data_IF_090130878724
#
_entry.id   IF_090130878724
#
_cell.length_a   1.000
_cell.length_b   1.000
_cell.length_c   1.000
_cell.angle_alpha   90.00
_cell.angle_beta   90.00
_cell.angle_gamma   90.00
#
_symmetry.space_group_name_H-M   'P 1'
#
loop_
_entity.id
_entity.type
_entity.pdbx_description
1 polymer ?
#
# COMPACT_ATOMS: atom_id res chain seq x y z
N UNK A 1 -36.56 -57.16 -27.25
CA UNK A 1 -36.78 -55.96 -27.83
C UNK A 1 -36.16 -54.57 -27.97
N UNK A 2 -35.01 -54.64 -28.65
CA UNK A 2 -34.88 -54.70 -30.43
C UNK A 2 -35.56 -53.77 -31.22
N UNK A 3 -34.74 -53.19 -31.89
CA UNK A 3 -33.93 -52.12 -32.98
C UNK A 3 -33.05 -51.03 -32.38
N UNK A 4 -32.26 -50.68 -32.18
CA UNK A 4 -31.10 -50.80 -33.68
C UNK A 4 -31.38 -49.99 -35.11
N UNK A 5 -30.35 -48.94 -35.19
CA UNK A 5 -30.36 -47.96 -36.32
C UNK A 5 -28.76 -47.14 -36.28
N UNK A 6 -28.01 -48.32 -36.93
CA UNK A 6 -26.60 -47.58 -37.20
C UNK A 6 -26.53 -46.98 -38.33
N UNK A 7 -25.41 -47.34 -39.22
CA UNK A 7 -24.25 -46.20 -40.23
C UNK A 7 -25.01 -45.10 -40.80
N UNK A 8 -23.53 -44.64 -41.25
CA UNK A 8 -22.30 -44.65 -41.71
C UNK A 8 -21.43 -43.31 -41.97
N UNK A 9 -20.12 -43.87 -41.49
CA UNK A 9 -18.79 -43.12 -41.97
C UNK A 9 -18.70 -42.68 -43.46
N UNK A 10 -18.29 -41.63 -43.76
CA UNK A 10 -17.79 -41.19 -45.07
C UNK A 10 -16.50 -40.79 -45.11
N UNK A 11 -15.08 -40.64 -45.21
CA UNK A 11 -13.83 -39.58 -45.18
C UNK A 11 -13.70 -38.96 -46.83
N UNK A 12 -12.50 -38.25 -46.35
CA UNK A 12 -11.85 -37.62 -47.72
C UNK A 12 -12.50 -36.45 -48.07
N UNK A 13 -12.09 -35.02 -48.74
CA UNK A 13 -10.52 -35.03 -48.93
C UNK A 13 -10.20 -33.35 -48.73
N UNK A 14 -9.22 -33.32 -48.70
CA UNK A 14 -8.42 -31.85 -48.58
C UNK A 14 -8.99 -31.40 -50.04
N UNK A 15 -8.79 -29.46 -49.48
CA UNK A 15 -8.10 -28.39 -50.01
C UNK A 15 -7.92 -27.55 -49.16
N UNK A 16 -6.17 -26.78 -49.17
CA UNK A 16 -6.17 -25.48 -48.62
C UNK A 16 -6.71 -24.51 -49.33
N UNK A 17 -6.86 -23.37 -49.06
CA UNK A 17 -6.53 -22.12 -49.32
C UNK A 17 -5.98 -21.43 -48.57
N UNK A 18 -4.39 -21.45 -48.82
CA UNK A 18 -3.90 -19.70 -49.22
C UNK A 18 -3.65 -18.52 -48.40
N UNK A 19 -2.39 -18.77 -47.65
CA UNK A 19 -2.12 -17.46 -47.23
C UNK A 19 -2.22 -15.99 -47.78
N UNK A 20 -2.61 -15.78 -46.55
CA UNK A 20 -2.42 -13.66 -46.51
C UNK A 20 -2.05 -13.15 -46.05
N UNK A 21 -0.73 -12.82 -45.89
CA UNK A 21 0.64 -12.44 -45.50
C UNK A 21 0.52 -11.08 -45.17
N UNK A 22 0.01 -10.79 -43.66
CA UNK A 22 -0.27 -9.39 -43.52
C UNK A 22 1.33 -9.01 -42.99
N UNK A 23 2.13 -7.98 -43.78
CA UNK A 23 2.94 -7.38 -43.98
C UNK A 23 3.18 -6.73 -42.52
N UNK A 24 4.07 -7.06 -41.98
CA UNK A 24 4.77 -5.90 -40.73
C UNK A 24 5.18 -4.35 -41.45
N UNK A 25 5.01 -3.39 -41.18
CA UNK A 25 5.95 -2.18 -42.08
C UNK A 25 7.21 -2.40 -41.12
N UNK A 26 8.02 -2.34 -42.29
CA UNK A 26 9.54 -2.07 -42.29
C UNK A 26 10.45 -0.86 -41.51
N UNK A 27 10.45 -0.48 -40.00
CA UNK A 27 10.61 0.50 -39.62
C UNK A 27 12.76 0.70 -40.01
N UNK A 28 12.52 1.57 -41.25
CA UNK A 28 13.67 2.45 -41.61
C UNK A 28 14.15 3.33 -40.79
N UNK A 29 15.77 2.79 -40.20
CA UNK A 29 16.49 3.39 -39.02
C UNK A 29 16.59 4.97 -39.84
N UNK A 30 16.41 6.31 -39.33
CA UNK A 30 16.86 7.18 -39.10
C UNK A 30 17.51 8.17 -38.42
N UNK A 31 19.13 7.50 -38.35
CA UNK A 31 19.79 8.20 -37.69
C UNK A 31 19.39 10.01 -37.21
N UNK A 32 19.55 10.09 -36.32
CA UNK A 32 19.51 12.35 -36.05
C UNK A 32 19.93 12.10 -34.29
N UNK A 33 20.77 13.23 -34.84
CA UNK A 33 21.68 13.28 -33.87
C UNK A 33 21.28 13.97 -32.40
N UNK A 34 22.11 13.33 -31.56
CA UNK A 34 22.42 13.57 -29.74
C UNK A 34 21.97 15.12 -29.53
N UNK A 35 20.78 15.78 -28.73
CA UNK A 35 21.12 16.52 -27.77
C UNK A 35 21.09 16.00 -26.79
N UNK A 36 22.25 16.19 -25.11
CA UNK A 36 22.05 15.57 -24.06
C UNK A 36 21.34 17.14 -23.48
N UNK A 37 20.07 16.72 -23.14
CA UNK A 37 18.72 16.90 -21.69
C UNK A 37 18.84 15.72 -21.08
N UNK A 38 18.92 14.77 -20.01
CA UNK A 38 18.32 14.12 -19.35
C UNK A 38 16.96 14.47 -18.46
N UNK A 39 16.68 14.01 -19.85
CA UNK A 39 14.61 13.99 -18.92
C UNK A 39 15.19 12.64 -18.54
N UNK A 40 14.65 12.31 -17.49
CA UNK A 40 14.11 11.27 -16.87
C UNK A 40 12.67 11.01 -17.10
N UNK A 41 12.47 10.08 -18.02
CA UNK A 41 11.37 9.63 -18.39
C UNK A 41 10.78 8.67 -17.69
N UNK A 42 9.89 9.31 -16.68
CA UNK A 42 9.14 9.28 -15.80
C UNK A 42 7.89 7.88 -16.09
N UNK A 43 8.70 7.16 -17.05
CA UNK A 43 7.34 6.49 -17.95
C UNK A 43 7.55 4.84 -17.36
N UNK A 44 6.86 4.74 -16.39
CA UNK A 44 5.76 3.00 -16.38
C UNK A 44 6.84 1.87 -15.49
N UNK A 45 7.90 2.19 -14.76
CA UNK A 45 7.87 1.29 -13.49
C UNK A 45 6.52 1.73 -12.63
N UNK A 46 5.15 0.93 -12.40
CA UNK A 46 4.48 1.30 -11.77
C UNK A 46 5.12 0.44 -10.46
N UNK A 47 5.64 1.27 -9.75
CA UNK A 47 5.57 1.30 -8.50
C UNK A 47 4.63 0.90 -7.29
N UNK A 48 3.34 -0.20 -7.96
CA UNK A 48 2.87 -0.43 -6.66
C UNK A 48 3.10 0.09 -5.28
N UNK A 49 2.17 1.16 -5.12
CA UNK A 49 2.25 1.26 -3.66
C UNK A 49 1.62 0.22 -2.66
N UNK A 50 2.55 -0.23 -1.54
CA UNK A 50 2.20 -1.11 -0.60
C UNK A 50 1.65 -0.42 0.66
N UNK A 51 1.58 0.44 0.99
CA UNK A 51 1.23 1.09 2.03
C UNK A 51 0.17 1.90 1.75
N UNK A 52 -1.06 2.45 2.71
CA UNK A 52 -1.81 3.28 2.78
C UNK A 52 -1.36 5.36 2.35
N UNK A 53 0.01 5.37 2.52
CA UNK A 53 0.62 6.41 2.36
C UNK A 53 2.06 6.00 1.72
N UNK A 54 2.50 7.60 1.28
CA UNK A 54 3.84 7.68 0.55
C UNK A 54 4.52 9.23 1.19
N UNK A 55 5.52 9.32 0.92
CA UNK A 55 6.58 10.21 1.61
C UNK A 55 6.77 10.74 0.21
N UNK A 56 6.69 11.79 0.27
CA UNK A 56 7.42 13.12 -0.97
C UNK A 56 8.42 13.76 -0.49
N UNK A 57 9.81 14.29 -0.96
CA UNK A 57 10.77 15.14 -0.33
C UNK A 57 10.68 15.74 -1.48
N UNK A 58 10.47 17.51 -1.57
CA UNK A 58 10.83 18.35 -2.01
C UNK A 58 11.82 19.20 -2.17
N UNK A 59 13.06 19.67 -2.46
CA UNK A 59 14.23 20.24 -2.55
C UNK A 59 14.65 20.75 -3.55
N UNK A 60 15.01 22.04 -3.57
CA UNK A 60 15.87 22.27 -5.00
C UNK A 60 17.69 22.15 -5.15
N UNK A 61 17.94 21.67 -3.82
CA UNK A 61 19.50 20.92 -3.93
C UNK A 61 19.76 19.42 -3.58
N UNK A 62 18.76 18.51 -4.29
CA UNK A 62 19.30 17.18 -3.50
C UNK A 62 20.27 16.87 -4.80
N UNK A 63 21.13 16.52 -3.83
CA UNK A 63 22.68 15.46 -4.87
C UNK A 63 21.91 14.12 -3.78
N UNK A 64 21.65 13.52 -4.67
CA UNK A 64 21.97 11.65 -4.54
C UNK A 64 23.29 11.29 -4.09
N UNK A 65 24.29 11.76 -5.04
CA UNK A 65 25.50 11.30 -4.51
C UNK A 65 25.96 11.94 -2.84
N UNK A 66 25.22 12.28 -2.59
CA UNK A 66 25.77 12.93 -0.80
C UNK A 66 25.12 11.88 0.30
N UNK A 67 26.12 11.04 0.90
CA UNK A 67 26.30 10.24 2.33
C UNK A 67 24.91 10.54 3.43
N UNK A 68 24.99 12.14 3.61
CA UNK A 68 23.88 12.11 4.47
C UNK A 68 22.40 12.03 3.83
N UNK A 69 22.31 12.28 2.37
CA UNK A 69 21.12 12.19 1.76
C UNK A 69 20.82 11.12 1.96
N UNK A 70 21.74 9.84 1.78
CA UNK A 70 22.15 8.16 1.45
C UNK A 70 21.46 8.15 3.00
N UNK A 71 22.06 8.52 3.89
CA UNK A 71 21.35 8.50 5.36
C UNK A 71 20.29 8.50 5.63
N UNK A 72 19.84 9.83 5.34
CA UNK A 72 18.27 10.59 5.78
C UNK A 72 17.28 9.43 4.89
N UNK A 73 17.29 9.32 3.26
CA UNK A 73 16.90 7.98 2.98
C UNK A 73 16.56 6.79 3.78
N UNK A 74 18.05 6.39 3.79
CA UNK A 74 17.76 5.03 4.90
C UNK A 74 17.08 5.01 6.01
N UNK A 75 17.10 6.08 7.04
CA UNK A 75 16.38 6.59 8.10
C UNK A 75 14.53 6.42 7.55
N UNK A 76 14.50 7.73 6.80
CA UNK A 76 12.43 6.99 6.28
C UNK A 76 12.45 5.88 5.88
N UNK A 77 12.97 5.16 4.93
CA UNK A 77 13.03 4.17 4.13
C UNK A 77 12.24 3.14 5.17
N UNK A 78 12.68 3.16 6.51
CA UNK A 78 12.61 2.24 7.96
C UNK A 78 10.94 2.56 8.03
N UNK A 79 10.24 3.42 7.76
CA UNK A 79 8.90 4.49 8.16
C UNK A 79 8.21 4.18 7.10
N UNK A 80 8.41 4.52 5.81
CA UNK A 80 7.69 4.57 4.79
C UNK A 80 8.34 3.98 3.13
N UNK A 81 7.55 2.82 2.82
CA UNK A 81 8.20 2.21 1.79
C UNK A 81 8.46 3.12 0.43
N UNK A 82 7.86 3.62 -0.06
CA UNK A 82 7.46 4.35 -1.08
C UNK A 82 7.92 5.90 -1.05
N UNK A 83 9.19 6.36 -1.65
CA UNK A 83 9.85 8.06 -1.37
C UNK A 83 10.43 8.39 -2.15
N UNK A 84 9.37 9.55 -2.74
CA UNK A 84 9.40 9.80 -4.45
C UNK A 84 10.12 11.61 -4.17
N UNK A 85 10.96 11.63 -4.64
CA UNK A 85 11.94 12.99 -4.57
C UNK A 85 11.64 13.98 -6.32
N UNK A 86 11.99 15.30 -5.20
CA UNK A 86 11.30 16.13 -6.55
C UNK A 86 12.58 17.43 -6.37
N UNK A 87 12.75 18.01 -7.58
CA UNK A 87 13.64 19.55 -7.55
C UNK A 87 12.82 20.27 -8.08
N UNK A 88 11.25 19.74 -8.89
CA UNK A 88 10.83 20.78 -9.14
C UNK A 88 9.95 21.13 -8.13
N UNK A 89 8.94 21.90 -8.04
CA UNK A 89 7.35 22.76 -6.92
C UNK A 89 6.22 21.87 -7.97
N UNK A 90 6.51 22.39 -9.47
CA UNK A 90 5.67 22.33 -10.38
C UNK A 90 5.15 20.68 -10.71
N UNK A 91 6.28 20.09 -11.06
CA UNK A 91 5.52 18.58 -10.74
C UNK A 91 5.65 17.36 -9.46
N UNK A 92 6.70 18.41 -8.55
CA UNK A 92 5.68 17.75 -7.04
C UNK A 92 4.30 17.97 -6.79
N UNK A 93 3.59 19.08 -7.16
CA UNK A 93 2.20 19.56 -6.82
C UNK A 93 1.37 19.09 -8.14
N UNK A 94 2.35 18.32 -8.76
CA UNK A 94 1.36 17.87 -10.19
C UNK A 94 1.30 16.21 -9.95
N UNK A 95 2.48 15.86 -9.18
CA UNK A 95 2.15 14.67 -8.95
C UNK A 95 1.13 14.30 -7.26
N UNK A 96 1.18 14.79 -6.93
CA UNK A 96 0.82 14.81 -5.71
C UNK A 96 -0.97 15.27 -6.11
N UNK A 97 -1.71 16.14 -6.79
CA UNK A 97 -2.77 15.76 -7.65
C UNK A 97 -3.69 14.60 -8.35
N UNK A 98 -2.55 13.64 -8.77
CA UNK A 98 -2.61 12.24 -9.09
C UNK A 98 -2.71 11.29 -8.43
N UNK A 99 -2.41 11.50 -6.67
CA UNK A 99 -3.09 10.44 -5.92
C UNK A 99 -4.38 10.15 -5.92
N UNK A 100 -5.10 9.27 -5.70
CA UNK A 100 -6.28 8.48 -6.05
C UNK A 100 -6.60 8.11 -3.92
N UNK A 101 -5.94 6.94 -3.70
CA UNK A 101 -6.27 6.54 -2.50
C UNK A 101 -5.31 6.52 -1.28
N UNK A 102 -3.98 7.31 -1.76
CA UNK A 102 -3.10 7.83 -1.11
C UNK A 102 -3.02 8.75 -0.50
N UNK A 103 -2.32 8.77 0.85
CA UNK A 103 -1.81 10.13 1.77
C UNK A 103 -0.25 10.27 1.20
N UNK A 104 -0.14 11.48 1.04
CA UNK A 104 0.74 11.95 1.20
C UNK A 104 1.51 12.74 2.33
N UNK A 105 2.60 12.13 2.72
CA UNK A 105 3.75 13.07 3.90
C UNK A 105 4.28 13.68 2.72
N UNK A 106 4.25 15.34 3.27
CA UNK A 106 5.78 16.15 2.46
C UNK A 106 7.00 16.51 3.24
N UNK A 107 7.99 16.25 2.89
CA UNK A 107 8.91 16.76 3.12
C UNK A 107 9.56 18.27 2.91
N UNK A 108 9.59 19.16 3.08
CA UNK A 108 10.04 20.24 2.11
C UNK A 108 11.14 21.06 2.82
N UNK A 109 11.71 21.61 1.92
CA UNK A 109 13.07 22.53 2.31
C UNK A 109 12.57 23.64 2.61
N UNK A 110 13.72 24.51 3.91
CA UNK A 110 13.51 25.78 4.15
C UNK A 110 12.71 26.79 2.94
N UNK A 111 13.95 26.74 1.79
CA UNK A 111 13.59 27.68 0.58
C UNK A 111 12.35 27.77 -0.27
N UNK A 112 12.03 26.63 -0.08
CA UNK A 112 10.36 26.62 -1.08
C UNK A 112 9.40 26.24 -0.28
N UNK A 113 9.55 26.32 1.22
CA UNK A 113 8.10 25.95 1.30
C UNK A 113 7.16 27.18 1.89
N UNK A 114 8.03 28.51 2.09
CA UNK A 114 6.81 29.55 1.64
C UNK A 114 5.90 29.36 0.24
N UNK A 115 6.48 29.28 -0.33
CA UNK A 115 5.87 29.03 -2.09
C UNK A 115 5.17 28.06 -2.22
N UNK A 116 5.69 26.93 -1.84
CA UNK A 116 4.44 25.66 -1.66
C UNK A 116 3.94 25.61 -1.00
N UNK A 117 3.45 25.63 -0.28
CA UNK A 117 2.52 25.07 1.08
C UNK A 117 1.43 26.03 1.42
N UNK A 118 1.22 26.73 0.43
CA UNK A 118 -0.12 27.83 0.44
C UNK A 118 -1.00 27.70 -0.37
N UNK A 119 -0.16 26.48 -1.73
CA UNK A 119 -0.84 25.98 -2.74
C UNK A 119 -1.16 24.87 -2.46
N UNK A 120 -1.24 23.82 -1.34
CA UNK A 120 -1.07 22.55 -1.21
C UNK A 120 -1.64 22.41 0.10
N UNK A 121 -1.65 23.01 1.00
CA UNK A 121 -2.44 22.39 2.22
C UNK A 121 -3.32 22.26 2.49
N UNK A 122 -4.59 22.58 1.15
CA UNK A 122 -5.95 22.36 1.06
C UNK A 122 -6.16 20.93 0.63
N UNK A 123 -5.32 20.65 -0.05
CA UNK A 123 -4.95 19.08 -0.59
C UNK A 123 -5.37 18.11 -0.13
N UNK A 124 -6.67 17.15 -0.32
CA UNK A 124 -7.10 16.37 0.81
C UNK A 124 -6.06 14.74 0.92
N UNK A 125 -5.45 14.74 -0.39
CA UNK A 125 -4.51 14.09 -0.92
C UNK A 125 -3.29 13.81 0.52
N UNK A 126 -2.91 15.62 0.55
CA UNK A 126 -1.69 15.23 1.38
C UNK A 126 -2.30 15.80 2.58
N UNK A 127 -1.59 14.51 4.41
CA UNK A 127 -1.67 14.40 5.11
C UNK A 127 -1.04 15.48 5.63
N UNK A 128 0.40 15.76 5.76
CA UNK A 128 1.03 16.20 7.15
C UNK A 128 2.13 17.05 6.36
N UNK A 129 2.62 17.70 6.66
CA UNK A 129 3.86 18.70 6.05
C UNK A 129 5.43 18.59 7.40
N UNK A 130 6.37 18.89 6.73
CA UNK A 130 7.51 18.34 7.34
C UNK A 130 8.89 19.99 6.89
N UNK A 131 9.15 20.80 7.82
CA UNK A 131 10.12 21.43 6.73
C UNK A 131 11.69 21.42 7.67
N UNK A 132 11.85 20.64 6.25
CA UNK A 132 13.76 20.79 6.53
C UNK A 132 14.58 21.14 6.21
N UNK A 133 14.97 22.21 6.72
CA UNK A 133 16.33 23.48 6.79
C UNK A 133 17.03 23.76 8.11
N UNK A 134 18.16 24.22 8.12
CA UNK A 134 19.40 24.58 8.95
C UNK A 134 18.95 25.47 10.35
N UNK A 135 17.63 26.47 9.27
CA UNK A 135 17.55 27.72 10.04
C UNK A 135 16.37 27.52 10.46
N UNK A 136 16.31 27.03 11.68
CA UNK A 136 15.11 27.14 12.23
C UNK A 136 13.85 28.45 12.45
N UNK A 137 14.68 29.11 13.57
CA UNK A 137 13.82 30.14 13.79
C UNK A 137 12.91 30.96 12.85
N UNK A 138 13.49 31.18 11.66
CA UNK A 138 13.06 31.93 10.44
C UNK A 138 11.56 31.36 10.08
N UNK A 139 10.98 30.33 10.73
CA UNK A 139 10.37 29.57 9.95
C UNK A 139 9.28 29.04 11.11
N UNK A 140 9.76 29.32 12.14
CA UNK A 140 8.71 28.34 13.45
C UNK A 140 7.36 29.13 14.07
N UNK A 141 7.67 30.79 13.14
CA UNK A 141 5.89 31.75 12.87
C UNK A 141 5.12 31.54 12.13
N UNK A 142 6.02 31.20 10.75
CA UNK A 142 5.12 30.85 9.91
C UNK A 142 4.35 29.82 9.72
N UNK A 143 4.82 29.02 10.41
CA UNK A 143 4.33 27.36 10.04
C UNK A 143 3.14 27.65 10.80
N UNK A 144 2.57 28.13 11.76
CA UNK A 144 1.57 28.02 13.06
C UNK A 144 0.46 28.36 12.14
N UNK A 145 0.96 29.29 11.42
CA UNK A 145 -0.60 29.41 10.36
C UNK A 145 -1.09 28.66 9.89
N UNK A 146 -0.70 27.05 9.23
CA UNK A 146 -0.31 25.90 8.55
C UNK A 146 -0.61 24.63 9.27
N UNK A 147 -2.08 24.56 9.57
CA UNK A 147 -2.48 23.18 10.39
C UNK A 147 -1.81 21.42 9.94
N UNK A 148 -1.45 21.82 8.80
CA UNK A 148 -0.73 20.48 8.52
C UNK A 148 0.55 20.61 8.05
N UNK A 149 1.24 21.43 8.85
CA UNK A 149 2.66 21.53 8.96
C UNK A 149 2.79 21.03 10.52
N UNK A 150 3.99 19.98 10.65
CA UNK A 150 3.64 19.35 12.06
C UNK A 150 5.22 19.74 12.48
N UNK A 151 5.99 20.45 11.81
CA UNK A 151 6.82 21.50 12.69
C UNK A 151 8.21 21.41 11.48
N UNK A 152 9.07 22.21 12.34
CA UNK A 152 10.32 22.60 11.32
C UNK A 152 11.71 21.69 11.95
N UNK A 153 12.38 21.05 11.29
CA UNK A 153 13.12 20.51 11.80
C UNK A 153 14.72 20.74 10.97
N UNK A 154 15.81 20.70 11.58
CA UNK A 154 16.86 20.59 11.80
C UNK A 154 18.08 19.58 11.28
N UNK A 155 17.51 18.29 12.00
CA UNK A 155 17.92 16.72 12.05
C UNK A 155 17.04 15.76 11.70
N UNK A 156 17.44 14.77 10.75
CA UNK A 156 16.65 13.89 10.06
C UNK A 156 16.09 13.27 11.59
N UNK A 157 16.60 12.50 12.53
CA UNK A 157 16.07 11.77 13.75
C UNK A 157 14.71 12.42 14.10
N UNK A 158 14.82 13.49 14.35
CA UNK A 158 13.48 14.13 14.95
C UNK A 158 12.28 14.01 13.99
N UNK A 159 12.97 14.48 13.06
CA UNK A 159 11.98 14.32 11.82
C UNK A 159 11.44 13.38 11.48
N UNK A 160 11.75 11.89 11.11
CA UNK A 160 11.53 10.59 11.27
C UNK A 160 10.86 10.17 11.97
N UNK A 161 11.58 11.08 13.78
CA UNK A 161 10.15 9.90 14.47
C UNK A 161 8.70 11.17 14.44
N UNK A 162 8.77 12.15 13.95
CA UNK A 162 7.83 13.13 13.75
C UNK A 162 6.73 12.10 12.54
N UNK A 163 7.65 11.93 11.21
CA UNK A 163 6.63 11.17 10.11
C UNK A 163 6.05 9.89 10.78
N UNK A 164 6.70 9.48 11.44
CA UNK A 164 6.57 7.28 12.31
C UNK A 164 5.24 7.75 12.96
N UNK A 165 5.38 9.11 13.80
CA UNK A 165 3.96 9.57 14.25
C UNK A 165 2.44 9.72 14.00
N UNK A 166 3.02 10.10 12.58
CA UNK A 166 1.98 10.37 11.85
C UNK A 166 1.50 9.50 10.83
N UNK A 167 2.11 8.40 10.46
CA UNK A 167 1.85 7.39 9.83
C UNK A 167 1.29 6.23 10.12
N UNK A 168 1.64 6.00 12.03
CA UNK A 168 0.68 5.55 13.00
C UNK A 168 -0.14 5.78 12.90
N UNK A 169 -1.02 7.49 12.64
CA UNK A 169 -1.88 8.55 13.01
C UNK A 169 -2.61 8.18 11.38
N UNK A 170 -2.30 7.87 10.53
CA UNK A 170 -2.73 7.88 9.11
C UNK A 170 -3.30 6.22 8.90
N UNK A 171 -2.55 5.47 9.08
CA UNK A 171 -3.16 3.95 8.84
C UNK A 171 -3.92 3.86 10.25
N UNK A 172 -3.92 4.03 11.25
CA UNK A 172 -4.91 4.05 12.18
C UNK A 172 -6.64 4.49 11.52
N UNK A 173 -6.30 5.91 10.67
CA UNK A 173 -7.66 6.33 10.05
C UNK A 173 -7.94 5.98 8.75
N UNK A 174 -6.78 5.33 7.93
CA UNK A 174 -7.13 4.58 7.07
C UNK A 174 -8.12 3.19 6.96
N UNK A 175 -8.06 2.52 8.37
CA UNK A 175 -8.56 1.46 8.56
C UNK A 175 -10.31 1.63 8.20
N UNK A 176 -10.67 0.85 6.97
CA UNK A 176 -12.09 0.76 7.02
C UNK A 176 -12.79 0.32 7.73
N UNK A 177 -13.99 0.54 8.59
CA UNK A 177 -14.96 0.04 9.61
C UNK A 177 -16.40 0.27 8.24
N UNK A 178 -16.81 -0.17 7.69
CA UNK A 178 -18.30 -0.19 7.32
C UNK A 178 -19.35 -0.82 8.28
N UNK A 179 -19.91 -0.16 9.17
CA UNK A 179 -21.33 -0.42 9.70
C UNK A 179 -22.23 -0.26 8.87
N UNK A 180 -23.05 -1.55 8.04
CA UNK A 180 -24.53 -1.31 7.50
C UNK A 180 -25.74 -0.49 8.77
N UNK A 181 -25.90 0.24 8.86
CA UNK A 181 -26.84 0.82 10.16
C UNK A 181 -28.27 0.39 9.56
N UNK A 182 -28.42 -0.51 7.96
CA UNK A 182 -29.78 -0.92 7.59
C UNK A 182 -29.24 -1.65 6.56
N UNK A 183 -30.45 -2.99 6.40
CA UNK A 183 -30.21 -3.56 5.22
C UNK A 183 -30.46 -3.08 3.66
N UNK A 184 -31.11 -1.89 3.72
CA UNK A 184 -31.49 -1.15 2.84
C UNK A 184 -30.40 -0.53 2.31
N UNK A 185 -29.31 -0.24 3.07
CA UNK A 185 -28.08 0.50 2.66
C UNK A 185 -26.98 -0.26 2.26
N UNK A 186 -27.04 -1.43 2.21
CA UNK A 186 -25.72 -2.41 1.59
C UNK A 186 -25.25 -1.56 0.68
N UNK A 187 -23.73 -1.07 0.89
CA UNK A 187 -23.19 -0.62 -0.41
C UNK A 187 -22.71 -2.55 -0.75
N UNK A 188 -21.95 -2.19 -2.55
CA UNK A 188 -22.12 -3.08 -2.92
C UNK A 188 -20.47 -3.88 -2.52
N UNK A 189 -19.81 -2.83 -2.04
CA UNK A 189 -18.33 -3.45 -1.46
C UNK A 189 -18.42 -4.28 -0.20
N UNK A 190 -19.63 -4.38 0.41
CA UNK A 190 -20.12 -5.35 1.63
C UNK A 190 -20.35 -6.22 0.83
N UNK A 191 -20.95 -6.46 -0.42
CA UNK A 191 -21.16 -8.06 -0.81
C UNK A 191 -20.19 -8.57 -1.91
N UNK A 192 -19.44 -8.03 -1.59
CA UNK A 192 -17.66 -8.42 -2.39
C UNK A 192 -16.99 -9.04 -1.70
N UNK A 193 -16.94 -7.91 -0.48
CA UNK A 193 -16.01 -8.29 0.65
C UNK A 193 -16.52 -10.08 1.68
N UNK A 194 -17.92 -9.93 1.56
CA UNK A 194 -18.40 -10.76 2.04
C UNK A 194 -18.00 -11.97 1.50
N UNK A 195 -18.19 -12.10 0.09
CA UNK A 195 -18.45 -13.51 -1.28
C UNK A 195 -16.67 -13.47 -1.01
N UNK A 196 -16.09 -12.51 -0.99
CA UNK A 196 -14.51 -12.85 -0.48
C UNK A 196 -14.16 -13.70 0.80
N UNK A 197 -14.77 -13.39 1.80
CA UNK A 197 -14.77 -13.59 3.16
C UNK A 197 -14.89 -15.53 2.41
N UNK A 198 -15.83 -15.81 2.16
CA UNK A 198 -16.39 -16.66 2.03
C UNK A 198 -15.76 -17.70 1.30
N UNK A 199 -15.22 -17.28 -0.04
CA UNK A 199 -14.03 -18.16 -1.11
C UNK A 199 -13.04 -18.59 -0.38
N UNK A 200 -12.26 -17.11 0.47
CA UNK A 200 -11.28 -17.57 1.19
C UNK A 200 -11.06 -18.99 2.27
N UNK A 201 -12.10 -18.71 2.81
CA UNK A 201 -12.29 -19.75 4.04
C UNK A 201 -13.11 -21.27 3.41
N UNK A 202 -13.19 -21.05 2.42
CA UNK A 202 -13.60 -22.93 1.50
C UNK A 202 -12.44 -22.97 0.73
N UNK A 203 -11.53 -22.22 0.77
CA UNK A 203 -10.30 -22.44 -0.40
C UNK A 203 -9.16 -23.61 0.22
N UNK A 204 -9.21 -24.51 -0.49
CA UNK A 204 -7.92 -25.66 0.43
C UNK A 204 -6.62 -25.01 -0.14
N UNK A 205 -6.11 -24.33 0.89
CA UNK A 205 -4.64 -23.86 0.63
C UNK A 205 -3.68 -24.20 1.10
N UNK A 206 -2.87 -24.86 0.10
CA UNK A 206 -1.29 -25.73 0.27
C UNK A 206 -0.53 -24.31 1.00
N UNK A 207 -0.84 -24.72 2.69
CA UNK A 207 -0.01 -23.53 3.77
C UNK A 207 1.28 -23.29 3.46
N UNK A 208 2.34 -23.95 3.14
CA UNK A 208 3.26 -24.23 3.07
C UNK A 208 4.12 -22.95 1.35
N UNK A 209 3.18 -23.59 0.44
CA UNK A 209 2.93 -22.93 -0.95
C UNK A 209 2.64 -21.32 -1.28
N UNK A 210 1.16 -21.06 -0.07
CA UNK A 210 0.90 -19.69 -0.50
C UNK A 210 1.58 -18.82 0.46
N UNK A 211 1.66 -19.55 1.29
CA UNK A 211 2.63 -18.64 2.72
C UNK A 211 4.31 -17.83 2.10
N UNK A 212 4.94 -19.22 1.04
CA UNK A 212 5.98 -18.50 -0.23
C UNK A 212 5.54 -17.44 -0.80
N UNK A 213 4.75 -17.79 -1.44
CA UNK A 213 4.22 -17.10 -2.85
C UNK A 213 3.63 -15.33 -2.20
N UNK A 214 3.67 -15.67 -1.03
CA UNK A 214 3.10 -13.84 -0.27
C UNK A 214 4.79 -13.60 0.40
N UNK A 215 5.55 -14.09 0.76
CA UNK A 215 6.78 -14.00 0.88
C UNK A 215 7.63 -13.30 0.10
N UNK A 216 7.83 -14.25 -1.26
CA UNK A 216 8.29 -13.27 -2.65
C UNK A 216 7.48 -12.20 -3.17
N UNK A 217 6.42 -12.33 -3.31
CA UNK A 217 5.80 -11.37 -3.33
C UNK A 217 6.16 -9.97 -2.48
N UNK A 218 6.38 -9.91 -1.24
CA UNK A 218 6.86 -8.67 -0.50
C UNK A 218 7.78 -8.65 -0.60
N UNK A 219 8.71 -10.14 -1.00
CA UNK A 219 10.08 -8.92 -1.74
C UNK A 219 10.07 -8.26 -2.91
N UNK A 220 9.76 -8.97 -3.42
CA UNK A 220 9.32 -8.10 -4.98
C UNK A 220 9.33 -6.25 -4.17
N UNK A 221 7.89 -6.39 -3.61
CA UNK A 221 7.36 -4.93 -3.32
C UNK A 221 8.32 -4.12 -2.68
N UNK A 222 9.01 -4.41 -1.30
CA UNK A 222 9.88 -4.02 -0.51
C UNK A 222 11.39 -4.28 -1.07
N UNK A 223 11.53 -4.10 -1.93
CA UNK A 223 13.10 -4.15 -2.84
C UNK A 223 13.70 -3.17 -2.61
N UNK A 224 15.10 -3.35 -1.88
CA UNK A 224 15.57 -2.31 -1.32
C UNK A 224 15.51 -1.57 -0.12
N UNK A 225 14.86 -2.20 0.85
CA UNK A 225 14.01 -2.37 2.05
C UNK A 225 14.58 -3.23 3.03
N UNK A 226 16.25 -3.08 3.42
CA UNK A 226 16.76 -3.87 4.46
C UNK A 226 16.18 -3.99 5.39
N UNK A 227 15.55 -3.26 6.31
CA UNK A 227 14.66 -3.56 7.52
C UNK A 227 12.89 -4.11 7.15
N UNK A 228 12.43 -4.00 6.03
CA UNK A 228 11.12 -4.88 5.17
C UNK A 228 11.79 -5.77 5.10
N UNK A 229 13.07 -6.62 4.61
CA UNK A 229 13.70 -7.48 4.17
C UNK A 229 13.26 -8.56 5.47
N UNK A 230 14.40 -8.18 6.61
CA UNK A 230 14.76 -8.82 7.66
C UNK A 230 13.38 -9.50 8.31
N UNK A 231 11.75 -8.24 8.18
CA UNK A 231 10.56 -8.89 9.01
C UNK A 231 10.17 -9.36 7.83
N UNK A 232 10.41 -9.47 6.72
CA UNK A 232 9.65 -10.58 5.80
C UNK A 232 10.47 -12.33 5.95
N UNK A 233 11.77 -11.95 6.53
CA UNK A 233 12.68 -13.46 6.51
C UNK A 233 12.23 -14.18 7.70
N UNK A 234 11.83 -12.74 8.64
CA UNK A 234 11.58 -13.18 10.01
C UNK A 234 9.91 -13.89 9.92
N UNK A 235 9.11 -13.09 9.43
CA UNK A 235 7.75 -13.98 8.95
C UNK A 235 8.02 -14.95 8.30
N UNK A 236 8.48 -15.02 7.39
CA UNK A 236 9.02 -16.33 6.46
C UNK A 236 9.16 -17.93 6.86
N UNK A 237 9.97 -17.44 8.32
CA UNK A 237 10.62 -18.86 9.00
C UNK A 237 9.51 -18.96 10.11
N UNK A 238 9.02 -17.88 11.10
CA UNK A 238 8.24 -18.87 12.01
C UNK A 238 7.18 -18.33 12.43
N UNK A 239 6.80 -17.90 10.91
CA UNK A 239 4.79 -17.82 11.13
C UNK A 239 4.59 -19.98 10.35
N UNK A 240 5.81 -19.98 9.52
CA UNK A 240 5.43 -21.45 8.79
C UNK A 240 6.44 -22.49 9.78
N UNK A 241 6.86 -22.45 10.26
CA UNK A 241 7.61 -23.56 11.47
C UNK A 241 6.24 -23.60 12.45
N UNK A 242 5.43 -22.99 13.21
CA UNK A 242 4.95 -23.30 14.08
C UNK A 242 3.23 -22.68 13.91
N UNK A 243 2.42 -23.21 12.79
CA UNK A 243 0.77 -22.59 12.19
C UNK A 243 0.09 -23.10 13.34
N UNK A 244 0.73 -24.18 14.29
CA UNK A 244 -0.01 -24.78 15.32
C UNK A 244 -0.25 -23.91 16.88
N UNK A 245 0.75 -23.47 17.04
CA UNK A 245 0.62 -22.93 18.30
C UNK A 245 0.62 -21.53 17.88
N UNK A 246 -0.13 -20.76 19.53
CA UNK A 246 -0.53 -19.38 19.86
C UNK A 246 -0.27 -18.28 19.11
N UNK A 247 -1.79 -17.82 18.38
CA UNK A 247 -2.52 -16.72 18.14
C UNK A 247 -1.47 -15.56 17.25
N UNK A 248 -0.67 -16.52 16.58
CA UNK A 248 0.36 -15.63 15.66
C UNK A 248 -0.11 -14.89 14.89
N UNK A 249 -1.42 -15.28 14.01
CA UNK A 249 -1.58 -14.31 12.67
C UNK A 249 -2.13 -12.78 13.53
N UNK A 250 -3.04 -12.85 14.68
CA UNK A 250 -3.06 -11.64 15.55
C UNK A 250 -1.74 -11.23 16.01
N UNK A 251 -0.53 -11.75 16.63
CA UNK A 251 0.82 -11.09 16.47
C UNK A 251 1.12 -10.59 15.35
N UNK A 252 1.28 -11.08 14.00
CA UNK A 252 1.47 -10.33 13.17
C UNK A 252 0.67 -9.64 12.18
N UNK A 253 -0.64 -9.49 12.77
CA UNK A 253 -1.78 -8.61 12.23
C UNK A 253 -1.65 -7.04 13.58
N UNK A 254 -1.25 -7.19 14.52
CA UNK A 254 -0.74 -6.33 15.54
C UNK A 254 0.47 -5.67 15.32
N UNK A 255 1.06 -6.30 14.90
CA UNK A 255 2.93 -5.55 14.43
C UNK A 255 3.05 -4.98 13.52
N UNK A 256 3.23 -3.87 13.71
CA UNK A 256 4.09 -2.63 12.39
C UNK A 256 4.85 -3.68 11.96
N UNK A 257 4.27 -4.02 10.97
CA UNK A 257 5.37 -5.13 9.66
C UNK A 257 4.63 -5.03 8.32
N UNK A 258 4.93 -5.60 7.54
CA UNK A 258 4.61 -5.34 5.95
C UNK A 258 3.15 -6.22 5.76
N UNK A 259 2.95 -7.52 6.46
CA UNK A 259 1.50 -8.07 6.53
C UNK A 259 0.40 -7.01 6.56
N UNK A 260 0.48 -6.52 8.13
CA UNK A 260 -0.42 -5.31 8.15
C UNK A 260 -0.78 -4.21 7.25
N UNK A 261 0.28 -3.47 6.91
CA UNK A 261 0.23 -2.96 5.54
C UNK A 261 -0.52 -3.13 4.84
N UNK A 262 0.00 -4.22 4.10
CA UNK A 262 -0.33 -5.00 3.19
C UNK A 262 -2.29 -4.93 3.10
N UNK A 263 -2.15 -5.98 3.85
CA UNK A 263 -3.70 -6.16 4.18
C UNK A 263 -4.87 -5.05 4.32
N UNK A 264 -4.25 -4.32 5.23
CA UNK A 264 -5.28 -3.33 5.79
C UNK A 264 -5.23 -1.79 4.14
N UNK A 265 -3.85 -2.02 3.52
CA UNK A 265 -4.57 -1.59 2.37
C UNK A 265 -5.44 -2.14 1.31
N UNK A 266 -5.42 -3.85 0.68
CA UNK A 266 -5.55 -4.34 0.25
C UNK A 266 -7.37 -4.62 0.49
N UNK A 267 -7.82 -4.50 1.73
CA UNK A 267 -8.88 -4.33 1.79
C UNK A 267 -9.88 -3.07 1.99
N UNK A 268 -9.20 -1.84 2.46
CA UNK A 268 -9.46 -0.54 1.98
C UNK A 268 -9.99 -0.20 0.14
N UNK A 269 -8.62 -0.73 -0.53
CA UNK A 269 -9.16 -0.64 -1.92
C UNK A 269 -9.63 -1.47 -2.68
N UNK A 270 -10.03 -2.88 -1.88
CA UNK A 270 -10.44 -3.81 -2.76
C UNK A 270 -9.33 -4.71 -3.72
N UNK A 271 -8.06 -4.83 -3.71
CA UNK A 271 -7.15 -5.18 -4.33
C UNK A 271 -7.24 -6.37 -4.31
N UNK A 272 -8.22 -7.37 -5.59
CA UNK A 272 -8.62 -8.91 -5.38
C UNK A 272 -7.04 -9.93 -5.74
N UNK A 273 -6.17 -8.81 -6.54
CA UNK A 273 -4.78 -9.78 -6.74
C UNK A 273 -4.00 -9.95 -5.08
N UNK A 274 -4.44 -8.58 -4.84
CA UNK A 274 -3.11 -8.60 -3.01
C UNK A 274 -4.09 -9.51 -2.35
N UNK A 275 -5.27 -9.27 -2.16
CA UNK A 275 -6.02 -9.82 -1.87
C UNK A 275 -6.19 -11.67 -1.68
N UNK A 276 -6.06 -11.80 -2.23
CA UNK A 276 -5.62 -13.61 -2.81
C UNK A 276 -3.95 -13.77 -2.03
N UNK A 277 -3.49 -13.10 -2.44
CA UNK A 277 -1.75 -13.26 -2.46
C UNK A 277 -1.66 -13.34 -0.48
N UNK A 278 -2.67 -12.57 0.13
CA UNK A 278 -2.42 -12.36 1.64
C UNK A 278 -3.75 -13.64 2.25
N UNK A 279 -4.36 -14.37 1.32
CA UNK A 279 -5.48 -14.50 1.40
C UNK A 279 -5.17 -16.23 2.66
N UNK A 280 -4.46 -16.68 2.32
CA UNK A 280 -4.02 -17.85 3.52
C UNK A 280 -3.88 -17.14 4.85
N UNK A 281 -3.48 -15.78 5.12
CA UNK A 281 -3.09 -15.20 6.09
C UNK A 281 -4.67 -14.49 7.08
N UNK A 282 -5.22 -13.91 6.07
CA UNK A 282 -7.16 -13.68 6.29
C UNK A 282 -7.54 -15.09 6.33
N UNK A 283 -7.43 -16.07 6.15
CA UNK A 283 -7.91 -17.24 6.71
C UNK A 283 -7.48 -17.84 8.00
N UNK A 284 -6.31 -17.48 7.91
CA UNK A 284 -5.54 -18.03 9.89
C UNK A 284 -5.71 -17.12 10.85
N UNK A 285 -5.89 -15.68 10.32
CA UNK A 285 -6.31 -14.79 11.16
C UNK A 285 -7.90 -14.80 11.28
N UNK A 286 -8.83 -14.96 10.61
CA UNK A 286 -10.51 -14.88 10.91
C UNK A 286 -10.29 -16.20 11.52
N UNK A 287 -9.90 -17.57 11.55
CA UNK A 287 -10.13 -18.74 12.36
C UNK A 287 -9.45 -18.89 13.76
N UNK A 288 -8.39 -17.83 13.60
CA UNK A 288 -7.52 -17.46 15.26
C UNK A 288 -8.77 -16.22 16.22
N UNK A 289 -9.33 -15.50 15.41
CA UNK A 289 -10.60 -14.42 16.20
C UNK A 289 -11.57 -14.94 16.80
N UNK A 290 -12.25 -16.23 15.48
CA UNK A 290 -13.30 -16.73 16.27
C UNK A 290 -12.71 -17.89 17.13
N UNK A 291 -11.58 -18.37 17.35
CA UNK A 291 -10.91 -19.48 18.65
C UNK A 291 -10.93 -18.63 19.22
N UNK A 292 -10.21 -17.68 19.87
CA UNK A 292 -10.76 -17.13 20.63
C UNK A 292 -12.07 -16.50 21.50
N UNK A 293 -12.77 -16.02 19.99
CA UNK A 293 -13.95 -15.53 20.08
C UNK A 293 -14.86 -16.59 21.34
N UNK A 294 -14.47 -17.98 20.82
CA UNK A 294 -15.47 -18.72 21.46
C UNK A 294 -14.87 -19.48 22.88
N UNK A 295 -13.74 -19.73 23.03
CA UNK A 295 -12.92 -19.68 24.04
C UNK A 295 -13.44 -18.57 25.59
N UNK A 296 -13.38 -16.89 24.95
CA UNK A 296 -14.26 -16.47 25.88
C UNK A 296 -15.43 -16.36 26.36
N UNK A 297 -16.37 -16.78 25.06
CA UNK A 297 -17.71 -17.07 25.40
C UNK A 297 -18.09 -18.36 26.38
N UNK A 298 -17.48 -18.85 25.93
CA UNK A 298 -17.71 -20.20 26.80
C UNK A 298 -17.18 -20.00 28.44
N UNK A 299 -16.18 -19.06 28.62
CA UNK A 299 -15.79 -19.44 30.07
C UNK A 299 -16.54 -17.47 30.79
N UNK A 300 -17.38 -16.93 30.06
CA UNK A 300 -18.59 -15.97 30.44
C UNK A 300 -19.99 -16.98 30.22
N UNK A 301 -20.33 -17.54 31.82
CA UNK A 301 -21.06 -18.09 32.36
C UNK A 301 -22.72 -16.55 32.02
N UNK A 302 -22.95 -16.32 31.27
CA UNK A 302 -24.04 -15.30 30.93
C UNK A 302 -24.53 -14.96 29.62
N UNK A 303 -25.85 -14.42 30.16
CA UNK A 303 -26.24 -13.86 28.64
C UNK A 303 -25.28 -13.22 27.52
N UNK A 304 -25.66 -13.16 26.44
CA UNK A 304 -24.37 -12.07 25.30
C UNK A 304 -24.39 -10.75 26.06
N UNK A 305 -23.02 -10.72 26.50
CA UNK A 305 -22.93 -9.37 26.82
C UNK A 305 -22.63 -8.31 26.18
N UNK A 306 -23.34 -7.33 25.68
CA UNK A 306 -22.95 -6.21 24.39
C UNK A 306 -22.10 -5.45 25.14
N UNK A 307 -21.20 -5.55 24.09
CA UNK A 307 -19.75 -5.11 24.11
C UNK A 307 -19.76 -3.67 23.52
N UNK A 308 -19.08 -2.20 24.01
CA UNK A 308 -19.47 -1.83 23.16
C UNK A 308 -17.93 -1.08 23.59
N UNK A 309 -17.29 -0.92 22.03
CA UNK A 309 -16.22 -0.20 21.98
C UNK A 309 -16.27 1.01 21.13
N UNK A 310 -14.57 1.74 21.34
CA UNK A 310 -14.57 3.43 21.14
C UNK A 310 -13.52 3.03 20.33
N UNK A 311 -13.63 4.28 18.61
CA UNK A 311 -12.45 4.33 18.31
C UNK A 311 -12.44 5.99 18.12
N UNK A 312 -11.11 6.41 18.35
CA UNK A 312 -11.17 7.73 17.80
C UNK A 312 -11.08 8.31 16.23
N UNK A 313 -11.91 9.18 15.95
CA UNK A 313 -11.91 9.63 14.23
C UNK A 313 -10.95 10.77 14.71
N UNK A 314 -9.67 10.55 13.97
CA UNK A 314 -8.92 11.93 13.44
C UNK A 314 -9.76 12.72 12.46
N UNK A 315 -10.14 14.03 13.92
CA UNK A 315 -11.19 15.41 12.58
C UNK A 315 -9.61 15.48 12.10
N UNK A 316 -9.63 15.55 10.89
CA UNK A 316 -8.83 17.02 10.19
C UNK A 316 -9.60 18.38 10.61
N UNK A 317 -8.54 18.96 10.86
CA UNK A 317 -8.79 19.98 11.79
C UNK A 317 -8.99 20.99 10.04
N UNK A 318 -9.63 21.07 9.57
CA UNK A 318 -10.55 21.94 8.49
C UNK A 318 -11.37 22.85 9.58
N UNK A 319 -10.59 24.04 10.48
CA UNK A 319 -10.88 25.10 10.73
C UNK A 319 -11.23 26.39 9.44
N UNK A 320 -13.15 26.14 9.70
CA UNK A 320 -13.88 27.76 9.62
C UNK A 320 -12.98 28.62 9.58
#
# INVERSE_FOLDING_TARGET
MGCSGSISRASSHRHHPKTGTLAWPSLSATYRKSDNTTKRNHRAQSHEIVQNFLLLWLDEEIDESIDDYRNSIKHLQRIVNTIETFTDKDECVDYLSQLQNEKAFLIVSGTLCEAVVPHIHHMTQLYSIYVFCQIQPKYEEWVKDWYKVKGVFTEITPLSDSIRQSARYCDEDLIVISAASSLNEIEPSFMYTQLFKEIILEIDFDAKKEINALVEYAHEKYAGNDEHSTMIEEFAREYQDNLEENNKPIWWYTRECFVYHMLNRALGTLQVEILLKVGIFIRDLHQNIEKLHFEQSNDIRGPTTTITVYRGPVEEKEKF
#
